data_IF_240423445313
#
_entry.id   IF_240423445313
#
_cell.length_a   1.000
_cell.length_b   1.000
_cell.length_c   1.000
_cell.angle_alpha   90.00
_cell.angle_beta   90.00
_cell.angle_gamma   90.00
#
_symmetry.space_group_name_H-M   'P 1'
#
loop_
_entity.id
_entity.type
_entity.pdbx_description
1 polymer ?
#
# COMPACT_ATOMS: atom_id res chain seq x y z
N UNK A 1 -46.22 -2.85 -26.63
CA UNK A 1 -44.81 -3.61 -26.80
C UNK A 1 -43.55 -2.87 -26.26
N UNK A 2 -43.86 -2.34 -28.08
CA UNK A 2 -42.61 -1.67 -28.67
C UNK A 2 -41.49 -0.01 -27.57
N UNK A 3 -42.96 0.09 -26.84
CA UNK A 3 -42.45 1.24 -25.75
C UNK A 3 -41.75 0.95 -24.88
N UNK A 4 -41.82 -0.56 -24.31
CA UNK A 4 -41.27 -1.32 -23.06
C UNK A 4 -39.57 -1.46 -23.22
N UNK A 5 -39.48 -1.77 -24.57
CA UNK A 5 -37.96 -2.32 -24.99
C UNK A 5 -37.12 -1.03 -25.10
N UNK A 6 -37.82 0.29 -25.45
CA UNK A 6 -37.01 1.42 -25.41
C UNK A 6 -36.60 1.68 -23.96
N UNK A 7 -37.61 1.54 -23.23
CA UNK A 7 -37.32 1.83 -21.66
C UNK A 7 -36.55 1.04 -21.17
N UNK A 8 -36.02 -0.10 -21.56
CA UNK A 8 -35.02 -1.42 -21.10
C UNK A 8 -33.14 -0.65 -21.56
N UNK A 9 -33.59 -0.29 -22.76
CA UNK A 9 -32.11 -0.19 -23.57
C UNK A 9 -31.71 1.35 -23.18
N UNK A 10 -32.62 2.19 -22.39
CA UNK A 10 -31.75 3.43 -22.02
C UNK A 10 -31.59 3.41 -20.20
N UNK A 11 -32.22 2.43 -19.65
CA UNK A 11 -31.44 1.93 -18.55
C UNK A 11 -30.42 1.37 -18.33
N UNK A 12 -29.93 0.61 -19.02
CA UNK A 12 -28.59 -0.35 -19.62
C UNK A 12 -27.78 0.74 -19.70
N UNK A 13 -27.85 1.74 -20.68
CA UNK A 13 -26.52 2.42 -21.18
C UNK A 13 -26.64 3.84 -20.18
N UNK A 14 -27.32 3.82 -19.55
CA UNK A 14 -26.94 5.54 -17.75
C UNK A 14 -26.25 4.10 -17.16
N UNK A 15 -26.60 3.06 -16.91
CA UNK A 15 -25.67 2.30 -15.79
C UNK A 15 -24.27 2.24 -16.06
N UNK A 16 -23.58 1.57 -17.46
CA UNK A 16 -22.48 1.93 -18.11
C UNK A 16 -21.42 3.43 -17.82
N UNK A 17 -22.33 4.42 -17.92
CA UNK A 17 -21.67 5.65 -17.68
C UNK A 17 -21.49 6.12 -16.16
N UNK A 18 -21.61 5.57 -15.77
CA UNK A 18 -21.47 5.79 -14.08
C UNK A 18 -20.27 4.60 -13.10
N UNK A 19 -20.19 4.01 -14.33
CA UNK A 19 -19.68 2.41 -13.41
C UNK A 19 -17.84 2.78 -13.99
N UNK A 20 -17.12 3.90 -14.82
CA UNK A 20 -16.15 4.05 -15.02
C UNK A 20 -15.69 5.56 -14.05
N UNK A 21 -15.57 5.49 -12.61
CA UNK A 21 -15.26 6.25 -11.63
C UNK A 21 -13.43 5.75 -11.90
N UNK A 22 -12.64 6.37 -12.53
CA UNK A 22 -10.92 6.28 -13.33
C UNK A 22 -10.70 6.67 -11.54
N UNK A 23 -10.47 6.14 -10.80
CA UNK A 23 -9.64 6.25 -9.26
C UNK A 23 -8.26 7.15 -9.85
N UNK A 24 -8.68 8.91 -10.08
CA UNK A 24 -7.42 9.33 -10.21
C UNK A 24 -6.20 8.85 -8.90
N UNK A 25 -5.19 7.85 -9.16
CA UNK A 25 -3.97 7.74 -7.99
C UNK A 25 -3.37 8.72 -8.02
N UNK A 26 -3.97 9.58 -7.12
CA UNK A 26 -2.62 10.89 -6.88
C UNK A 26 -1.93 10.61 -6.34
N UNK A 27 -0.60 10.15 -6.63
CA UNK A 27 0.31 9.90 -6.09
C UNK A 27 0.83 10.39 -4.79
N UNK A 28 1.08 10.30 -4.00
CA UNK A 28 0.63 11.41 -2.48
C UNK A 28 1.95 12.07 -2.91
N UNK A 29 2.56 13.27 -2.65
CA UNK A 29 3.38 14.31 -3.28
C UNK A 29 3.99 14.71 -1.27
N UNK A 30 4.26 13.44 -0.93
CA UNK A 30 5.06 13.38 0.54
C UNK A 30 6.55 13.95 -0.08
N UNK A 31 7.20 15.30 0.49
CA UNK A 31 8.52 15.57 0.76
C UNK A 31 9.17 14.64 1.03
N UNK A 32 10.42 14.04 0.44
CA UNK A 32 11.28 13.42 0.58
C UNK A 32 12.21 13.67 2.06
N UNK A 33 11.42 13.32 3.50
CA UNK A 33 12.15 13.25 4.27
C UNK A 33 12.59 12.49 4.55
N UNK A 34 14.20 12.15 4.51
CA UNK A 34 15.15 11.33 4.90
C UNK A 34 14.68 11.24 6.31
N UNK A 35 14.48 10.08 7.02
CA UNK A 35 14.56 9.15 8.19
C UNK A 35 15.61 8.86 8.08
N UNK A 36 16.64 9.14 8.93
CA UNK A 36 18.00 8.66 9.45
C UNK A 36 17.52 7.43 10.63
N UNK A 37 17.08 6.38 10.06
CA UNK A 37 17.16 4.81 10.34
C UNK A 37 18.57 4.88 11.65
N UNK A 38 17.89 5.11 13.09
CA UNK A 38 18.87 4.94 14.08
C UNK A 38 19.31 3.50 14.88
N UNK A 39 19.32 2.42 13.63
CA UNK A 39 19.35 1.10 13.61
C UNK A 39 20.46 0.39 13.18
N UNK A 40 20.59 -0.28 13.66
CA UNK A 40 22.03 -1.30 12.81
C UNK A 40 21.60 -1.70 11.94
N UNK A 41 22.13 -1.14 10.67
CA UNK A 41 21.09 -2.26 9.64
C UNK A 41 22.01 -3.62 9.73
N UNK A 42 21.12 -4.97 9.94
CA UNK A 42 21.53 -5.99 9.97
C UNK A 42 22.43 -5.82 8.05
N UNK A 43 23.40 -6.60 8.36
CA UNK A 43 24.34 -6.59 7.36
C UNK A 43 23.86 -7.67 6.10
N UNK A 44 22.90 -7.44 5.97
CA UNK A 44 22.38 -8.80 4.90
C UNK A 44 22.14 -8.36 3.62
N UNK A 45 23.35 -8.80 2.67
CA UNK A 45 23.08 -8.76 1.48
C UNK A 45 22.04 -8.49 0.47
N UNK A 46 21.10 -9.61 0.67
CA UNK A 46 19.74 -9.98 0.55
C UNK A 46 19.33 -8.32 0.99
N UNK A 47 19.12 -7.38 1.54
CA UNK A 47 18.21 -6.37 1.52
C UNK A 47 19.40 -5.27 -0.06
N UNK A 48 20.62 -6.04 -0.16
CA UNK A 48 20.53 -4.84 -1.53
C UNK A 48 20.30 -5.49 -2.83
N UNK A 49 19.38 -6.35 -2.96
CA UNK A 49 18.68 -6.44 -4.36
C UNK A 49 17.52 -5.35 -4.40
N UNK A 50 16.94 -4.84 -3.45
CA UNK A 50 15.77 -4.33 -3.83
C UNK A 50 15.73 -3.04 -3.27
N UNK A 51 15.39 -1.86 -3.56
CA UNK A 51 15.54 -0.52 -3.15
C UNK A 51 13.78 0.00 -3.04
N UNK A 52 13.41 -0.08 -1.24
CA UNK A 52 12.61 0.35 -0.98
C UNK A 52 12.22 1.94 -1.34
N UNK A 53 11.39 2.06 -1.46
CA UNK A 53 10.99 3.54 -1.93
C UNK A 53 9.67 4.38 -1.13
N UNK A 54 8.79 3.41 -0.43
CA UNK A 54 7.95 3.63 0.33
C UNK A 54 7.14 2.62 1.06
N UNK A 55 6.75 3.13 2.66
CA UNK A 55 6.09 1.84 3.44
C UNK A 55 4.80 2.70 3.65
N UNK A 56 3.68 2.03 3.41
CA UNK A 56 2.85 2.10 4.40
C UNK A 56 2.30 1.39 5.68
N UNK A 57 2.18 1.64 7.22
CA UNK A 57 1.30 0.92 7.93
C UNK A 57 0.18 1.89 8.43
N UNK A 58 -0.64 0.85 8.14
CA UNK A 58 -2.40 0.84 8.62
C UNK A 58 -2.38 -0.38 10.07
N UNK A 59 -2.14 0.66 11.12
CA UNK A 59 -2.36 0.27 12.52
C UNK A 59 -3.64 0.25 13.61
N UNK A 60 -4.26 -0.47 13.99
CA UNK A 60 -5.71 -0.58 14.69
C UNK A 60 -5.41 -0.83 16.10
N UNK A 61 -5.64 0.49 16.91
CA UNK A 61 -5.07 0.46 18.41
C UNK A 61 -6.28 1.89 19.15
N UNK A 62 -6.66 1.62 19.79
CA UNK A 62 -7.17 2.31 21.21
C UNK A 62 -6.18 3.13 22.25
N UNK A 63 -6.82 3.95 22.77
CA UNK A 63 -6.25 4.36 23.72
C UNK A 63 -5.97 3.57 25.06
N UNK A 64 -6.67 2.42 25.04
CA UNK A 64 -6.99 1.38 25.87
C UNK A 64 -5.47 0.23 25.52
N UNK A 65 -5.41 -0.22 24.37
CA UNK A 65 -4.46 -0.90 23.76
C UNK A 65 -3.48 -1.06 24.31
N UNK A 66 -2.53 -2.06 24.69
CA UNK A 66 -1.35 -2.60 25.18
C UNK A 66 -0.54 -3.48 24.12
N UNK A 67 -1.22 -3.55 22.98
CA UNK A 67 -0.57 -4.44 21.78
C UNK A 67 -1.30 -3.96 20.47
N UNK A 68 -1.11 -3.90 19.24
CA UNK A 68 -1.14 -3.61 18.61
C UNK A 68 -2.51 -4.32 17.83
N UNK A 69 -4.13 -4.44 17.35
CA UNK A 69 -4.87 -5.46 17.37
C UNK A 69 -4.39 -6.09 16.15
N UNK A 70 -4.31 -5.19 14.82
CA UNK A 70 -4.51 -5.54 13.51
C UNK A 70 -3.50 -4.71 12.93
N UNK A 71 -2.72 -4.50 11.82
CA UNK A 71 -2.19 -3.99 11.13
C UNK A 71 -2.00 -4.65 9.37
N UNK A 72 -1.54 -3.81 8.40
CA UNK A 72 -1.04 -3.78 7.55
C UNK A 72 -0.18 -3.29 6.94
N UNK A 73 1.32 -3.54 6.87
CA UNK A 73 2.06 -3.03 6.11
C UNK A 73 2.65 -3.37 4.44
N UNK A 74 2.37 -2.65 3.89
CA UNK A 74 2.85 -2.37 2.26
C UNK A 74 3.75 -1.35 2.39
N UNK A 75 4.94 -2.63 1.10
CA UNK A 75 5.76 -1.97 0.63
C UNK A 75 5.88 -1.84 -0.79
N UNK A 76 6.32 -0.59 -0.96
CA UNK A 76 6.89 -0.49 -2.51
C UNK A 76 8.14 -0.36 -2.17
N UNK A 77 8.71 -0.91 -3.38
CA UNK A 77 10.51 -1.85 -3.90
C UNK A 77 10.41 -1.69 -5.30
N UNK A 78 11.77 -1.11 -5.64
CA UNK A 78 12.53 -1.12 -6.68
C UNK A 78 13.37 -2.17 -7.13
N UNK A 79 13.04 -3.74 -7.64
CA UNK A 79 14.47 -4.21 -7.99
C UNK A 79 15.49 -3.83 -8.01
N UNK A 80 16.76 -4.18 -8.31
CA UNK A 80 18.27 -3.76 -8.18
C UNK A 80 18.44 -4.43 -9.39
N UNK A 81 18.44 -5.79 -8.65
CA UNK A 81 19.28 -6.74 -8.85
C UNK A 81 18.18 -8.24 -9.80
N UNK A 82 18.25 -8.16 -10.84
CA UNK A 82 17.24 -8.90 -11.69
C UNK A 82 17.80 -10.19 -12.07
N UNK A 83 17.12 -11.40 -11.76
CA UNK A 83 15.95 -12.13 -11.12
C UNK A 83 15.89 -11.79 -9.80
N UNK A 84 14.78 -11.00 -9.05
CA UNK A 84 14.62 -11.13 -7.80
C UNK A 84 14.47 -11.97 -7.26
N UNK A 85 14.70 -13.21 -6.43
CA UNK A 85 14.29 -14.72 -6.23
C UNK A 85 14.03 -14.71 -4.96
N UNK A 86 14.52 -13.78 -3.88
CA UNK A 86 14.41 -13.37 -2.61
C UNK A 86 13.73 -12.01 -1.58
N UNK A 87 12.55 -11.81 -1.19
CA UNK A 87 12.25 -10.56 -0.48
C UNK A 87 12.71 -11.38 1.09
N UNK A 88 13.27 -10.31 1.72
CA UNK A 88 13.91 -10.50 3.00
C UNK A 88 12.96 -9.35 3.76
N UNK A 89 12.63 -9.43 4.94
CA UNK A 89 11.82 -9.12 6.19
C UNK A 89 12.49 -8.99 7.00
N UNK A 90 12.64 -7.65 7.86
CA UNK A 90 12.61 -8.14 9.33
C UNK A 90 11.76 -7.53 10.09
N UNK A 91 11.93 -8.14 11.17
CA UNK A 91 10.60 -7.74 12.62
C UNK A 91 11.80 -7.39 13.61
N UNK A 92 11.76 -5.97 13.70
CA UNK A 92 12.90 -5.80 14.74
C UNK A 92 11.77 -5.34 15.87
N UNK A 93 11.85 -6.01 17.25
CA UNK A 93 11.38 -5.75 18.15
C UNK A 93 11.83 -5.08 18.98
N UNK A 94 11.91 -3.31 18.72
CA UNK A 94 12.53 -2.31 19.27
C UNK A 94 11.24 -1.27 19.48
N UNK A 95 9.62 -1.12 19.06
CA UNK A 95 9.31 -0.32 19.53
C UNK A 95 8.35 -0.20 20.97
N UNK A 96 9.54 0.38 21.64
CA UNK A 96 8.73 0.45 23.00
C UNK A 96 7.73 2.04 23.59
N UNK A 97 6.84 2.05 23.31
CA UNK A 97 5.85 3.18 23.26
C UNK A 97 6.18 3.35 25.18
N UNK A 98 6.71 4.99 25.00
CA UNK A 98 7.06 5.27 26.42
C UNK A 98 6.00 6.66 26.99
#
# INVERSE_FOLDING_TARGET
MKNLFVLLFVTIFVNHLFAQKISDFNKPNFENKHFETTGTKSVNSLLDNYDVKFYKIEVDVTNTSKTINSGIGTMYAQVVNNPLNTILLELINSLTVD
#
